data_IF_759825694344
#
_entry.id   IF_759825694344
#
_cell.length_a   1.000
_cell.length_b   1.000
_cell.length_c   1.000
_cell.angle_alpha   90.00
_cell.angle_beta   90.00
_cell.angle_gamma   90.00
#
_symmetry.space_group_name_H-M   'P 1'
#
loop_
_entity.id
_entity.type
_entity.pdbx_description
1 polymer ?
#
# COMPACT_ATOMS: atom_id res chain seq x y z
N UNK A 1 -6.26 -22.33 13.26
CA UNK A 1 -4.66 -22.13 11.98
C UNK A 1 -4.20 -20.79 12.32
N UNK A 2 -2.84 -20.89 12.09
CA UNK A 2 -2.00 -19.55 12.81
C UNK A 2 -1.94 -19.07 10.38
N UNK A 3 -3.02 -18.13 11.01
CA UNK A 3 -2.97 -17.31 9.34
C UNK A 3 -1.68 -16.69 9.39
N UNK A 4 -1.03 -15.62 10.14
CA UNK A 4 -0.22 -14.92 10.32
C UNK A 4 1.05 -15.07 9.12
N UNK A 5 1.44 -16.51 9.35
CA UNK A 5 2.25 -16.73 8.42
C UNK A 5 2.00 -16.89 6.35
N UNK A 6 1.27 -17.49 6.41
CA UNK A 6 0.43 -18.09 5.38
C UNK A 6 -0.24 -16.83 4.30
N UNK A 7 -0.24 -15.63 4.95
CA UNK A 7 -0.19 -14.11 4.47
C UNK A 7 0.54 -13.52 4.15
N UNK A 8 1.49 -13.98 5.03
CA UNK A 8 3.31 -13.29 5.15
C UNK A 8 3.62 -13.73 3.59
N UNK A 9 3.46 -14.64 3.44
CA UNK A 9 4.38 -15.36 2.25
C UNK A 9 3.47 -15.10 0.93
N UNK A 10 2.36 -14.54 1.05
CA UNK A 10 1.50 -13.71 -0.14
C UNK A 10 1.99 -12.35 -0.54
N UNK A 11 2.25 -11.45 0.29
CA UNK A 11 3.01 -10.18 0.44
C UNK A 11 4.25 -10.18 -0.18
N UNK A 12 4.56 -9.73 -1.73
CA UNK A 12 5.72 -9.90 -2.18
C UNK A 12 6.99 -8.73 -1.46
N UNK A 13 6.18 -7.90 -0.93
CA UNK A 13 7.69 -6.96 0.54
C UNK A 13 7.88 -7.72 1.22
N UNK A 14 7.39 -9.29 1.42
CA UNK A 14 8.04 -9.81 2.85
C UNK A 14 7.53 -9.67 3.95
N UNK A 15 6.36 -8.38 3.94
CA UNK A 15 6.45 -8.18 5.43
C UNK A 15 4.79 -7.09 5.70
N UNK A 16 4.71 -6.90 6.89
CA UNK A 16 3.30 -6.22 6.90
C UNK A 16 3.65 -4.84 6.59
N UNK A 17 2.67 -4.03 6.40
CA UNK A 17 2.49 -2.67 6.54
C UNK A 17 2.79 -1.77 7.78
N UNK A 18 3.25 -0.88 7.50
CA UNK A 18 3.78 0.33 8.69
C UNK A 18 2.89 1.05 8.10
N UNK A 19 2.61 2.21 9.46
CA UNK A 19 1.38 3.29 9.65
C UNK A 19 2.55 3.86 8.29
N UNK A 20 4.09 4.63 8.45
CA UNK A 20 5.03 5.58 7.88
C UNK A 20 4.88 4.93 6.20
N UNK A 21 4.67 3.80 5.88
CA UNK A 21 4.43 3.62 4.43
C UNK A 21 3.30 3.87 4.07
N UNK A 22 2.48 4.46 4.27
CA UNK A 22 1.77 5.22 4.04
C UNK A 22 1.56 7.34 4.05
N UNK A 23 2.59 7.48 4.89
CA UNK A 23 2.95 9.04 4.91
C UNK A 23 3.21 9.57 3.72
N UNK A 24 4.10 9.01 2.65
CA UNK A 24 4.34 9.90 1.51
C UNK A 24 3.46 9.43 0.24
N UNK A 25 2.45 8.83 0.39
CA UNK A 25 1.30 8.63 -0.66
C UNK A 25 0.04 9.86 -0.30
N UNK A 26 0.02 9.92 1.83
CA UNK A 26 -0.75 11.00 2.10
C UNK A 26 -0.75 12.22 1.79
N UNK A 27 1.12 12.23 1.90
CA UNK A 27 1.14 13.69 1.09
C UNK A 27 0.92 14.59 0.35
N UNK A 28 1.49 13.04 -1.13
CA UNK A 28 1.21 13.36 -2.33
C UNK A 28 0.34 13.70 -2.56
N UNK A 29 -1.28 12.74 -2.67
CA UNK A 29 -2.72 13.10 -2.35
C UNK A 29 -3.38 14.14 -1.99
N UNK A 30 -2.77 14.83 -0.93
CA UNK A 30 -3.32 16.29 -0.28
C UNK A 30 -2.20 17.09 -1.08
N UNK A 31 -1.54 16.92 -2.14
CA UNK A 31 -0.80 18.12 -1.96
C UNK A 31 -0.93 18.63 -3.88
N UNK A 32 -0.74 19.46 -4.62
CA UNK A 32 -0.79 20.03 -5.73
C UNK A 32 -0.32 18.98 -6.63
N UNK A 33 0.66 18.15 -6.33
CA UNK A 33 0.68 17.21 -7.29
C UNK A 33 0.28 16.40 -8.01
N UNK A 34 -1.01 16.05 -6.95
CA UNK A 34 -2.02 15.54 -7.84
C UNK A 34 -3.03 15.75 -7.91
N UNK A 35 -2.84 17.65 -8.41
CA UNK A 35 -4.16 18.04 -8.65
C UNK A 35 -5.08 17.56 -9.90
N UNK A 36 -4.75 16.90 -10.91
CA UNK A 36 -5.24 16.14 -12.14
C UNK A 36 -5.83 14.75 -11.80
N UNK A 37 -5.13 13.83 -10.80
CA UNK A 37 -5.49 12.70 -10.14
C UNK A 37 -6.86 12.87 -9.37
N UNK A 38 -8.28 12.54 -10.16
CA UNK A 38 -9.52 12.51 -9.14
C UNK A 38 -10.02 10.29 -9.66
N UNK A 39 -10.94 10.42 -8.50
CA UNK A 39 -11.50 9.10 -8.79
C UNK A 39 -10.26 7.93 -9.15
N UNK A 40 -9.03 8.29 -8.71
CA UNK A 40 -8.28 6.87 -8.37
C UNK A 40 -8.19 6.58 -7.11
N UNK A 41 -7.76 5.07 -7.41
CA UNK A 41 -7.29 4.11 -6.39
C UNK A 41 -6.05 3.92 -6.37
N UNK A 42 -5.37 3.93 -5.61
CA UNK A 42 -3.34 3.80 -5.21
C UNK A 42 -3.50 2.98 -4.35
N UNK A 43 -2.94 1.39 -4.97
CA UNK A 43 -2.92 0.37 -4.24
C UNK A 43 -1.18 0.58 -3.23
N UNK A 44 -1.27 0.46 -1.90
CA UNK A 44 -0.50 0.52 -0.46
C UNK A 44 -0.11 -0.80 -0.09
N UNK A 45 -0.08 -2.19 -0.61
CA UNK A 45 -0.37 -3.50 -0.58
C UNK A 45 1.09 -4.41 0.09
N UNK A 46 2.25 -3.84 -0.14
CA UNK A 46 3.14 -4.21 -0.08
C UNK A 46 3.19 -5.51 -1.88
N UNK A 47 2.91 -5.31 -2.70
CA UNK A 47 2.48 -6.23 -3.91
C UNK A 47 1.46 -6.62 -4.26
N UNK A 48 0.52 -7.09 -2.96
CA UNK A 48 -0.26 -8.10 -2.59
C UNK A 48 -1.73 -7.99 -4.11
N UNK A 49 -1.81 -7.26 -4.74
CA UNK A 49 -2.49 -7.26 -6.11
C UNK A 49 -2.02 -7.44 -7.15
N UNK A 50 -0.29 -7.68 -7.19
CA UNK A 50 0.18 -7.93 -8.69
C UNK A 50 0.61 -9.36 -8.63
N UNK A 51 -0.23 -10.25 -7.36
CA UNK A 51 0.06 -11.32 -7.55
C UNK A 51 -1.19 -12.33 -8.38
#
# INVERSE_FOLDING_TARGET
PVRGPQILDRIPCGRWGRPDDLAGIVVFLASDASNYMHGSIVPIDGGWLAR
#
